data_IF_442921029156
#
_entry.id   IF_442921029156
#
_cell.length_a   1.000
_cell.length_b   1.000
_cell.length_c   1.000
_cell.angle_alpha   90.00
_cell.angle_beta   90.00
_cell.angle_gamma   90.00
#
_symmetry.space_group_name_H-M   'P 1'
#
loop_
_entity.id
_entity.type
_entity.pdbx_description
1 polymer ?
#
# COMPACT_ATOMS: atom_id res chain seq x y z
N UNK A 1 0.12 -19.37 31.13
CA UNK A 1 -1.47 -18.68 30.37
C UNK A 1 -0.89 -17.33 29.72
N UNK A 2 -0.04 -16.26 29.90
CA UNK A 2 0.34 -15.00 29.41
C UNK A 2 1.11 -15.55 28.24
N UNK A 3 1.81 -16.36 28.27
CA UNK A 3 2.81 -16.68 26.74
C UNK A 3 1.65 -17.12 25.87
N UNK A 4 0.87 -17.84 26.11
CA UNK A 4 0.19 -18.28 24.85
C UNK A 4 -0.58 -17.37 24.49
N UNK A 5 -1.13 -16.36 25.14
CA UNK A 5 -2.28 -15.01 24.96
C UNK A 5 -1.24 -14.27 24.19
N UNK A 6 0.07 -14.20 24.26
CA UNK A 6 0.74 -13.25 23.45
C UNK A 6 1.25 -13.94 22.23
N UNK A 7 1.94 -14.90 21.97
CA UNK A 7 1.76 -15.87 20.72
C UNK A 7 0.47 -15.60 19.72
N UNK A 8 -0.78 -16.20 20.95
CA UNK A 8 -2.09 -15.93 19.87
C UNK A 8 -2.16 -14.61 19.63
N UNK A 9 -2.09 -13.23 20.51
CA UNK A 9 -1.77 -11.56 19.63
C UNK A 9 -1.01 -11.40 17.98
N UNK A 10 -0.26 -12.19 18.51
CA UNK A 10 1.27 -12.00 17.34
C UNK A 10 1.01 -12.87 16.12
N UNK A 11 0.67 -13.66 16.49
CA UNK A 11 -0.52 -14.35 15.20
C UNK A 11 -1.37 -13.53 14.79
N UNK A 12 -2.13 -13.37 15.22
CA UNK A 12 -3.62 -12.36 15.01
C UNK A 12 -2.63 -11.14 14.40
N UNK A 13 -2.32 -10.28 14.94
CA UNK A 13 -1.22 -9.18 14.45
C UNK A 13 -0.63 -9.25 12.87
N UNK A 14 0.19 -11.06 12.94
CA UNK A 14 0.23 -10.83 11.57
C UNK A 14 -0.79 -11.45 10.29
N UNK A 15 -1.57 -11.68 10.80
CA UNK A 15 -3.31 -12.24 10.13
C UNK A 15 -3.77 -11.07 9.56
N UNK A 16 -3.66 -10.21 10.35
CA UNK A 16 -4.38 -8.69 10.19
C UNK A 16 -3.54 -8.04 8.94
N UNK A 17 -1.85 -8.26 8.82
CA UNK A 17 -0.87 -7.67 7.92
C UNK A 17 -1.43 -7.84 6.07
N UNK A 18 -2.17 -9.30 6.72
CA UNK A 18 -1.99 -9.93 4.91
C UNK A 18 -3.56 -9.48 4.71
N UNK A 19 -4.49 -8.99 5.96
CA UNK A 19 -5.54 -8.64 5.35
C UNK A 19 -6.10 -7.23 4.55
N UNK A 20 -5.06 -6.53 4.90
CA UNK A 20 -5.18 -4.97 4.53
C UNK A 20 -3.88 -5.04 3.08
N UNK A 21 -4.22 -6.31 2.47
CA UNK A 21 -3.17 -6.41 1.28
C UNK A 21 -4.10 -5.39 -0.15
N UNK A 22 -3.52 -3.81 -0.12
CA UNK A 22 -4.01 -3.20 -0.95
C UNK A 22 -3.42 -3.63 -2.58
N UNK A 23 -4.70 -3.51 -3.41
CA UNK A 23 -4.54 -3.76 -4.93
C UNK A 23 -4.24 -2.38 -5.50
N UNK A 24 -3.03 -2.86 -6.40
CA UNK A 24 -1.90 -2.42 -6.54
C UNK A 24 -2.32 -2.14 -8.17
N UNK A 25 -2.44 -1.18 -8.84
CA UNK A 25 -2.99 -1.18 -10.37
C UNK A 25 -1.28 -0.56 -11.21
N UNK A 26 -0.21 -1.09 -11.34
CA UNK A 26 0.50 -0.83 -12.19
C UNK A 26 0.01 -0.58 -13.70
N UNK A 27 0.27 0.93 -14.06
CA UNK A 27 0.38 1.28 -15.42
C UNK A 27 2.09 1.34 -16.13
N UNK A 28 2.01 0.60 -17.00
CA UNK A 28 3.23 1.38 -17.45
C UNK A 28 2.90 2.83 -18.80
N UNK A 29 4.04 3.64 -18.82
CA UNK A 29 3.53 4.22 -19.64
C UNK A 29 4.26 3.49 -21.48
N UNK A 30 3.64 3.46 -22.67
CA UNK A 30 4.52 2.97 -23.73
C UNK A 30 5.04 4.01 -24.23
N UNK A 31 6.31 3.52 -24.13
CA UNK A 31 7.89 4.33 -24.89
C UNK A 31 8.96 4.38 -23.63
N UNK A 32 8.33 4.65 -22.10
CA UNK A 32 9.20 5.15 -20.86
C UNK A 32 9.09 3.92 -19.99
N UNK A 33 10.34 3.64 -19.54
CA UNK A 33 10.38 2.23 -18.76
C UNK A 33 10.11 3.13 -17.37
N UNK A 34 9.03 3.85 -16.88
CA UNK A 34 8.51 4.29 -15.63
C UNK A 34 6.92 3.77 -15.53
N UNK A 35 7.15 3.03 -14.60
CA UNK A 35 5.84 2.64 -13.89
C UNK A 35 5.40 3.19 -12.96
N UNK A 36 3.89 3.69 -13.18
CA UNK A 36 2.93 4.24 -12.01
C UNK A 36 2.54 2.89 -11.08
N UNK A 37 2.15 3.16 -9.76
CA UNK A 37 1.36 2.72 -9.13
C UNK A 37 0.72 3.29 -8.61
N UNK A 38 -0.94 2.88 -8.49
CA UNK A 38 -2.03 3.50 -8.20
C UNK A 38 -2.60 2.60 -7.18
N UNK A 39 -3.70 3.08 -6.41
CA UNK A 39 -4.51 2.51 -5.10
C UNK A 39 -5.85 3.37 -5.05
N UNK A 40 -6.58 2.99 -4.86
CA UNK A 40 -7.77 3.05 -4.73
C UNK A 40 -8.00 4.62 -3.54
N UNK A 41 -8.56 5.33 -4.09
CA UNK A 41 -8.14 6.86 -4.03
C UNK A 41 -7.39 7.42 -4.25
N UNK A 42 -6.70 6.97 -5.17
CA UNK A 42 -5.58 7.89 -6.08
C UNK A 42 -6.73 8.35 -6.49
N UNK A 43 -5.73 9.81 -7.82
CA UNK A 43 -6.37 10.91 -8.77
C UNK A 43 -5.47 10.39 -9.33
N UNK A 44 -6.22 9.90 -10.74
CA UNK A 44 -5.55 9.74 -12.24
C UNK A 44 -5.95 10.49 -13.27
N UNK A 45 -5.16 11.17 -14.09
CA UNK A 45 -5.40 11.73 -15.50
C UNK A 45 -4.84 10.79 -16.09
N UNK A 46 -5.91 10.73 -17.61
CA UNK A 46 -5.71 9.97 -19.05
C UNK A 46 -6.57 10.04 -19.98
N UNK A 47 -6.11 9.59 -21.42
CA UNK A 47 -6.72 10.09 -22.49
C UNK A 47 -7.52 8.60 -22.99
N UNK A 48 -8.36 8.66 -23.28
CA UNK A 48 -9.92 7.99 -23.66
C UNK A 48 -8.90 7.72 -25.76
N UNK A 49 -9.02 6.68 -25.77
CA UNK A 49 -9.13 6.24 -27.72
C UNK A 49 -9.85 6.77 -28.44
N UNK A 50 -11.50 6.85 -28.05
CA UNK A 50 -12.30 7.70 -28.83
C UNK A 50 -12.25 9.07 -28.64
N UNK A 51 -11.83 9.68 -27.84
CA UNK A 51 -12.54 11.27 -27.39
C UNK A 51 -11.39 11.72 -27.67
N UNK A 52 -10.38 11.56 -27.35
CA UNK A 52 -9.05 12.04 -27.14
C UNK A 52 -8.97 13.24 -26.40
N UNK A 53 -10.04 13.11 -25.57
CA UNK A 53 -10.06 14.18 -23.92
C UNK A 53 -9.69 13.56 -23.36
N UNK A 54 -8.74 14.95 -22.24
CA UNK A 54 -8.16 14.55 -21.03
C UNK A 54 -9.19 14.29 -19.80
N UNK A 55 -9.17 13.07 -19.13
CA UNK A 55 -10.02 12.78 -18.11
C UNK A 55 -9.38 12.67 -16.74
N UNK A 56 -9.63 13.32 -15.66
CA UNK A 56 -9.32 12.93 -14.36
C UNK A 56 -10.71 13.08 -13.14
N UNK A 57 -10.01 11.51 -12.88
CA UNK A 57 -10.61 11.68 -11.46
C UNK A 57 -10.09 10.40 -10.36
N UNK A 58 -10.80 10.30 -9.39
CA UNK A 58 -10.26 9.45 -8.56
C UNK A 58 -11.08 8.27 -8.13
N UNK A 59 -10.23 6.75 -8.02
CA UNK A 59 -10.06 5.34 -8.28
C UNK A 59 -11.41 4.91 -7.32
N UNK A 60 -12.03 4.43 -7.64
CA UNK A 60 -12.99 4.31 -6.68
C UNK A 60 -12.58 2.49 -6.00
N UNK A 61 -12.45 2.09 -7.56
CA UNK A 61 -12.16 0.54 -7.00
C UNK A 61 -11.44 -0.32 -8.25
N UNK A 62 -10.33 -0.80 -8.06
CA UNK A 62 -9.74 -2.02 -9.57
C UNK A 62 -10.26 -2.87 -9.65
N UNK A 63 -10.80 -3.32 -10.52
CA UNK A 63 -11.42 -4.61 -11.73
C UNK A 63 -10.42 -4.84 -12.14
N UNK A 64 -10.21 -6.40 -12.77
CA UNK A 64 -9.22 -7.00 -13.52
C UNK A 64 -8.85 -6.28 -14.56
N UNK A 65 -10.12 -5.30 -15.43
CA UNK A 65 -9.84 -5.36 -16.45
C UNK A 65 -10.21 -3.95 -16.47
N UNK A 66 -10.94 -3.04 -15.43
CA UNK A 66 -11.52 -1.94 -15.28
C UNK A 66 -11.15 -1.14 -14.22
N UNK A 67 -11.32 0.09 -14.50
CA UNK A 67 -11.13 1.64 -13.36
C UNK A 67 -12.04 1.86 -13.15
N UNK A 68 -13.42 1.65 -11.65
CA UNK A 68 -14.27 2.33 -11.51
C UNK A 68 -13.99 3.43 -10.99
N UNK A 69 -14.49 4.53 -11.47
CA UNK A 69 -14.97 5.96 -10.84
C UNK A 69 -15.98 6.67 -10.48
N UNK A 70 -15.99 7.46 -10.19
CA UNK A 70 -17.63 8.34 -9.69
C UNK A 70 -18.33 8.79 -11.20
N UNK A 71 -19.35 7.22 -11.11
CA UNK A 71 -20.47 7.82 -12.30
C UNK A 71 -19.89 7.07 -13.76
N UNK A 72 -18.54 6.58 -13.55
CA UNK A 72 -18.53 6.07 -14.76
C UNK A 72 -17.66 4.72 -14.50
N UNK A 73 -16.99 4.18 -15.41
CA UNK A 73 -16.26 2.53 -15.58
C UNK A 73 -15.11 2.92 -16.60
N UNK A 74 -14.43 2.60 -16.69
CA UNK A 74 -13.37 2.80 -17.75
C UNK A 74 -12.14 1.10 -17.74
N UNK A 75 -12.40 0.97 -19.22
CA UNK A 75 -11.68 -0.69 -18.98
C UNK A 75 -10.33 0.10 -19.91
N UNK A 76 -9.38 -0.87 -19.40
CA UNK A 76 -7.65 -0.51 -19.48
C UNK A 76 -6.88 -0.66 -20.29
N UNK A 77 -8.11 -1.42 -21.35
CA UNK A 77 -7.50 -1.26 -23.27
C UNK A 77 -8.21 0.68 -24.01
N UNK A 78 -9.17 0.99 -23.25
CA UNK A 78 -10.02 2.03 -23.71
C UNK A 78 -8.82 3.36 -23.37
N UNK A 79 -7.86 3.11 -22.63
CA UNK A 79 -6.74 3.90 -22.34
C UNK A 79 -5.36 3.84 -23.44
N UNK A 80 -5.90 5.30 -23.92
CA UNK A 80 -4.56 5.50 -24.80
C UNK A 80 -3.21 5.96 -24.07
N UNK A 81 -3.36 7.17 -23.44
CA UNK A 81 -2.45 7.48 -22.83
C UNK A 81 -2.38 8.08 -21.80
N UNK A 82 -1.67 8.05 -20.68
CA UNK A 82 -1.44 7.96 -18.71
C UNK A 82 -0.66 9.33 -18.63
N UNK A 83 -1.13 10.28 -17.94
CA UNK A 83 -0.63 11.44 -17.46
C UNK A 83 -0.04 10.97 -15.79
N UNK A 84 1.57 10.37 -15.80
CA UNK A 84 2.24 10.00 -14.59
C UNK A 84 3.10 11.42 -14.29
N UNK A 85 2.12 11.71 -13.28
CA UNK A 85 2.53 12.87 -12.49
C UNK A 85 4.01 12.60 -11.51
N UNK A 86 5.10 13.21 -12.06
CA UNK A 86 5.85 13.14 -11.19
C UNK A 86 5.96 12.51 -9.80
N UNK A 87 5.33 12.33 -9.50
CA UNK A 87 4.83 12.17 -7.72
C UNK A 87 5.32 10.49 -7.49
N UNK A 88 4.90 9.65 -8.74
CA UNK A 88 4.86 8.01 -8.76
C UNK A 88 5.95 7.70 -8.59
N UNK A 89 6.88 8.02 -7.62
CA UNK A 89 8.21 7.45 -7.26
C UNK A 89 8.21 6.18 -5.66
N UNK A 90 6.88 5.77 -5.52
CA UNK A 90 6.49 5.19 -4.28
C UNK A 90 6.98 3.76 -4.19
N UNK A 91 7.09 3.03 -5.12
CA UNK A 91 7.24 1.43 -4.46
C UNK A 91 8.47 1.36 -3.63
N UNK A 92 9.33 2.08 -3.56
CA UNK A 92 10.64 1.92 -2.43
C UNK A 92 10.10 2.38 -1.00
N UNK A 93 9.36 3.35 -0.99
CA UNK A 93 8.38 4.13 -0.10
C UNK A 93 7.77 3.08 0.43
N UNK A 94 7.00 2.71 -0.05
CA UNK A 94 5.56 1.32 0.32
C UNK A 94 6.52 -0.16 1.15
N UNK A 95 7.91 -0.42 0.20
CA UNK A 95 8.55 -1.23 0.84
C UNK A 95 9.10 -0.99 1.58
N UNK A 96 9.36 0.18 2.21
CA UNK A 96 10.59 0.70 3.19
C UNK A 96 9.44 0.66 4.67
N UNK A 97 8.18 1.25 4.70
CA UNK A 97 7.09 1.17 5.50
C UNK A 97 6.47 -0.16 6.03
N UNK A 98 6.31 -0.96 5.05
CA UNK A 98 6.07 -2.76 5.03
C UNK A 98 7.17 -3.24 6.25
N UNK A 99 8.46 -3.06 5.52
CA UNK A 99 9.80 -3.80 6.11
C UNK A 99 9.73 -3.19 7.58
N UNK A 100 9.73 -1.72 7.40
CA UNK A 100 9.94 -1.48 9.39
C UNK A 100 8.56 -1.97 10.18
N UNK A 101 7.39 -1.86 9.80
CA UNK A 101 6.49 -2.58 10.11
C UNK A 101 7.09 -4.25 10.80
N UNK A 102 7.18 -4.73 9.76
CA UNK A 102 7.92 -6.12 10.39
C UNK A 102 9.01 -6.20 11.36
N UNK A 103 9.87 -5.07 11.03
CA UNK A 103 10.99 -5.58 11.76
C UNK A 103 10.93 -4.97 13.35
N UNK A 104 10.12 -4.06 13.68
CA UNK A 104 9.81 -3.68 14.91
C UNK A 104 8.80 -4.71 15.91
N UNK A 105 8.01 -5.02 14.90
CA UNK A 105 6.74 -6.26 15.46
C UNK A 105 7.28 -7.27 15.89
N UNK A 106 9.18 -7.43 14.85
CA UNK A 106 9.61 -9.21 14.91
C UNK A 106 10.70 -8.86 16.04
N UNK A 107 11.16 -7.54 16.31
CA UNK A 107 12.27 -7.42 17.41
C UNK A 107 11.29 -7.30 18.53
N UNK A 108 10.13 -6.49 18.73
CA UNK A 108 9.85 -6.77 20.24
C UNK A 108 8.87 -8.09 20.81
N UNK A 109 8.79 -9.10 19.44
CA UNK A 109 8.44 -10.71 19.54
C UNK A 109 9.72 -11.46 20.09
N UNK A 110 11.10 -11.10 19.65
CA UNK A 110 12.23 -11.92 20.03
C UNK A 110 12.76 -11.17 21.20
N UNK A 111 12.32 -10.04 21.88
CA UNK A 111 12.85 -9.58 23.01
C UNK A 111 11.95 -10.21 24.15
N UNK A 112 10.58 -10.00 23.47
CA UNK A 112 9.44 -10.45 24.57
C UNK A 112 9.73 -12.02 25.08
N UNK A 113 10.24 -12.70 23.91
CA UNK A 113 10.05 -14.44 24.07
C UNK A 113 11.74 -14.36 24.97
N UNK A 114 12.76 -13.73 25.07
CA UNK A 114 14.23 -14.06 25.44
C UNK A 114 14.28 -13.74 26.64
N UNK A 115 13.50 -12.37 26.96
CA UNK A 115 13.52 -11.89 28.33
C UNK A 115 12.34 -12.19 29.32
N UNK A 116 11.05 -12.60 28.73
CA UNK A 116 10.40 -12.55 29.42
C UNK A 116 9.37 -11.38 30.06
N UNK A 117 9.81 -10.00 29.50
CA UNK A 117 9.20 -8.77 30.17
C UNK A 117 9.69 -8.28 28.81
N UNK A 118 9.13 -6.87 28.83
CA UNK A 118 9.00 -5.99 27.55
C UNK A 118 10.34 -4.80 28.62
N UNK A 119 11.49 -4.41 27.57
CA UNK A 119 12.34 -3.80 28.75
C UNK A 119 11.77 -2.64 28.28
N UNK A 120 11.60 -1.56 29.47
CA UNK A 120 11.14 -0.35 30.08
C UNK A 120 11.65 0.59 28.46
N UNK A 121 12.89 0.60 28.36
CA UNK A 121 13.65 1.03 27.23
C UNK A 121 12.74 1.01 25.54
N UNK A 122 12.53 -0.36 25.60
CA UNK A 122 11.35 -0.08 24.17
C UNK A 122 10.44 0.88 24.46
N UNK A 123 9.69 0.86 25.25
CA UNK A 123 8.26 1.87 25.12
C UNK A 123 8.66 2.94 25.27
N UNK A 124 10.00 4.00 25.89
CA UNK A 124 10.12 4.99 24.98
C UNK A 124 10.30 5.38 24.08
N UNK A 125 10.70 4.56 22.95
CA UNK A 125 10.92 4.93 21.43
C UNK A 125 9.64 5.19 20.73
N UNK A 126 8.14 4.94 21.37
CA UNK A 126 7.30 5.19 21.14
C UNK A 126 6.72 6.80 21.66
N UNK A 127 7.19 7.22 22.55
CA UNK A 127 7.30 8.32 23.11
C UNK A 127 7.95 9.61 22.94
N UNK A 128 8.78 9.18 22.06
CA UNK A 128 9.78 10.29 21.18
C UNK A 128 9.06 11.05 19.82
N UNK A 129 8.23 11.23 19.20
CA UNK A 129 7.71 12.14 18.85
C UNK A 129 7.11 13.54 18.87
N UNK A 130 7.33 14.29 19.50
CA UNK A 130 6.74 15.53 19.41
C UNK A 130 7.80 16.27 18.79
#
# INVERSE_FOLDING_TARGET
>A
MIRMLLTFLFITAICNLCFGQQTLLMLQKKNKNKNAYYKSGDEISFIINESKRRISGEILELKDSAIVFHGFEVRVDEISSLYIDEKTKWWLRYKIEQLGLIAGVGYLAIDLINSGEISRETVTITRGID
#
